data_IF_550644510021
#
_entry.id   IF_550644510021
#
_cell.length_a   1.000
_cell.length_b   1.000
_cell.length_c   1.000
_cell.angle_alpha   90.00
_cell.angle_beta   90.00
_cell.angle_gamma   90.00
#
_symmetry.space_group_name_H-M   'P 1'
#
loop_
_entity.id
_entity.type
_entity.pdbx_description
1 polymer ?
#
# COMPACT_ATOMS: atom_id res chain seq x y z
N UNK A 1 20.53 -3.25 38.17
CA UNK A 1 18.93 -2.45 37.06
C UNK A 1 19.39 -2.86 35.80
N UNK A 2 19.03 -3.93 35.05
CA UNK A 2 19.35 -4.25 33.64
C UNK A 2 18.58 -3.35 32.55
N UNK A 3 19.44 -2.22 31.77
CA UNK A 3 19.62 -1.37 30.72
C UNK A 3 18.84 -2.33 30.16
N UNK A 4 17.54 -2.65 29.15
CA UNK A 4 16.72 -3.35 28.33
C UNK A 4 16.49 -2.29 27.20
N UNK A 5 16.84 -2.25 25.60
CA UNK A 5 16.47 -1.37 24.97
C UNK A 5 15.63 -2.59 24.16
N UNK A 6 14.28 -1.15 23.79
CA UNK A 6 13.33 -2.20 22.75
C UNK A 6 13.80 -2.91 21.68
N UNK A 7 14.88 -2.55 21.16
CA UNK A 7 15.26 -3.35 19.84
C UNK A 7 16.06 -4.76 20.12
N UNK A 8 16.34 -5.26 21.30
CA UNK A 8 16.84 -6.32 22.02
C UNK A 8 15.29 -7.33 21.86
N UNK A 9 14.23 -6.95 22.59
CA UNK A 9 12.86 -7.37 21.98
C UNK A 9 12.42 -7.49 21.16
N UNK A 10 13.06 -7.02 20.08
CA UNK A 10 12.48 -7.19 18.54
C UNK A 10 13.44 -8.39 18.36
N UNK A 11 14.63 -8.42 18.61
CA UNK A 11 15.51 -9.58 18.18
C UNK A 11 15.18 -10.69 18.78
N UNK A 12 15.18 -10.65 20.24
CA UNK A 12 14.71 -12.08 20.81
C UNK A 12 13.43 -12.51 20.96
N UNK A 13 12.55 -12.01 20.83
CA UNK A 13 10.76 -12.18 20.74
C UNK A 13 10.32 -11.93 19.69
N UNK A 14 10.21 -10.53 18.94
CA UNK A 14 9.51 -10.29 17.57
C UNK A 14 9.65 -10.76 16.59
N UNK A 15 10.80 -10.86 16.25
CA UNK A 15 11.36 -11.90 15.10
C UNK A 15 11.53 -13.44 14.50
N UNK A 16 11.86 -13.73 16.03
CA UNK A 16 11.67 -15.27 16.36
C UNK A 16 9.53 -15.69 15.89
N UNK A 17 8.89 -14.80 16.51
CA UNK A 17 7.41 -15.18 16.01
C UNK A 17 7.10 -14.92 15.02
N UNK A 18 7.67 -14.03 14.41
CA UNK A 18 7.33 -13.05 12.76
C UNK A 18 7.84 -14.41 11.83
N UNK A 19 8.97 -14.83 11.70
CA UNK A 19 9.71 -15.96 11.46
C UNK A 19 8.92 -17.47 11.77
N UNK A 20 8.63 -17.57 12.94
CA UNK A 20 7.68 -18.86 12.82
C UNK A 20 6.41 -18.80 12.24
N UNK A 21 5.96 -17.97 12.43
CA UNK A 21 4.34 -17.71 11.68
C UNK A 21 4.37 -17.13 10.29
N UNK A 22 5.38 -16.98 9.50
CA UNK A 22 5.80 -17.02 8.31
C UNK A 22 6.28 -18.23 7.97
N UNK A 23 7.14 -19.21 7.86
CA UNK A 23 7.41 -20.40 8.37
C UNK A 23 6.16 -21.36 7.93
N UNK A 24 5.54 -21.51 8.86
CA UNK A 24 4.08 -21.89 8.72
C UNK A 24 3.28 -21.61 7.61
N UNK A 25 3.03 -20.85 7.34
CA UNK A 25 2.00 -19.91 6.42
C UNK A 25 2.61 -20.08 4.73
N UNK A 26 3.64 -19.56 4.77
CA UNK A 26 4.77 -20.09 3.37
C UNK A 26 4.81 -21.56 2.93
N UNK A 27 4.85 -22.37 4.28
CA UNK A 27 4.98 -24.16 4.23
C UNK A 27 3.30 -24.68 3.58
N UNK A 28 2.23 -24.16 4.48
CA UNK A 28 0.88 -23.81 3.98
C UNK A 28 0.33 -23.40 2.51
N UNK A 29 1.39 -22.63 2.20
CA UNK A 29 1.38 -22.18 0.54
C UNK A 29 2.03 -22.78 -0.30
N UNK A 30 2.50 -23.94 0.28
CA UNK A 30 3.33 -25.21 -0.68
C UNK A 30 4.74 -25.10 -1.14
N UNK A 31 5.92 -23.72 -0.78
CA UNK A 31 7.13 -23.77 -0.48
C UNK A 31 8.02 -24.75 -0.02
N UNK A 32 8.91 -25.22 -0.51
CA UNK A 32 9.68 -26.17 0.07
C UNK A 32 10.57 -25.46 1.27
N UNK A 33 11.25 -26.10 2.08
CA UNK A 33 11.56 -25.86 3.54
C UNK A 33 12.61 -24.87 3.32
N UNK A 34 13.75 -25.45 1.77
CA UNK A 34 14.81 -24.79 1.48
C UNK A 34 14.31 -23.16 1.24
N UNK A 35 13.57 -23.26 0.06
CA UNK A 35 13.14 -21.98 -0.29
C UNK A 35 12.59 -20.90 0.63
N UNK A 36 11.57 -21.33 1.71
CA UNK A 36 11.40 -20.85 2.58
C UNK A 36 12.80 -20.14 3.74
N UNK A 37 13.51 -20.74 4.01
CA UNK A 37 14.45 -20.98 4.33
C UNK A 37 15.46 -19.50 4.01
N UNK A 38 15.62 -19.47 2.41
CA UNK A 38 16.24 -18.83 1.70
C UNK A 38 15.26 -17.38 1.83
N UNK A 39 14.10 -17.40 1.86
CA UNK A 39 13.63 -15.64 1.78
C UNK A 39 13.19 -15.39 3.34
N UNK A 40 13.69 -15.82 4.51
CA UNK A 40 13.28 -15.73 6.05
C UNK A 40 15.38 -15.47 6.64
N UNK A 41 15.68 -15.56 5.49
CA UNK A 41 17.21 -15.12 5.43
C UNK A 41 17.73 -16.52 7.01
N UNK A 42 16.72 -17.43 7.31
CA UNK A 42 17.64 -18.44 8.10
C UNK A 42 17.79 -19.78 7.90
N UNK A 43 18.55 -21.01 8.34
CA UNK A 43 18.76 -22.12 8.20
C UNK A 43 17.76 -23.33 8.18
N UNK A 44 17.46 -23.88 6.93
CA UNK A 44 16.52 -24.80 6.97
C UNK A 44 16.00 -25.47 8.02
N UNK A 45 17.00 -25.95 9.13
CA UNK A 45 16.99 -26.64 10.33
C UNK A 45 16.31 -25.86 11.49
N UNK A 46 16.25 -24.09 11.03
CA UNK A 46 15.36 -23.47 11.97
C UNK A 46 13.82 -23.42 11.57
N UNK A 47 14.09 -23.32 9.86
CA UNK A 47 12.48 -23.60 9.61
C UNK A 47 11.83 -25.16 10.02
N UNK A 48 12.49 -26.35 9.71
CA UNK A 48 12.02 -27.69 10.57
C UNK A 48 11.72 -27.71 12.01
N UNK A 49 12.44 -26.58 12.68
CA UNK A 49 11.96 -26.37 14.24
C UNK A 49 10.63 -25.77 14.53
N UNK A 50 10.23 -24.31 13.57
CA UNK A 50 9.11 -23.77 13.50
C UNK A 50 8.02 -24.82 12.88
N UNK A 51 7.74 -25.32 11.95
CA UNK A 51 7.13 -26.36 11.36
C UNK A 51 6.74 -27.41 12.59
N UNK A 52 7.46 -27.94 13.50
CA UNK A 52 7.41 -28.64 14.25
C UNK A 52 6.28 -28.45 15.60
N UNK A 53 6.42 -27.27 15.85
CA UNK A 53 6.09 -26.36 16.81
C UNK A 53 6.53 -26.37 17.94
N UNK A 54 8.58 -26.81 18.10
CA UNK A 54 9.32 -26.85 18.91
C UNK A 54 9.69 -25.59 19.23
N UNK A 55 9.60 -24.61 18.14
CA UNK A 55 9.91 -23.32 18.70
C UNK A 55 8.68 -22.44 18.54
N UNK A 56 8.06 -21.58 19.80
CA UNK A 56 6.30 -21.23 19.55
C UNK A 56 7.35 -19.61 19.63
N UNK A 57 6.45 -18.70 19.16
CA UNK A 57 6.84 -17.56 18.88
C UNK A 57 6.04 -16.62 20.46
N UNK A 58 6.44 -15.57 21.16
CA UNK A 58 5.21 -14.86 21.82
C UNK A 58 4.07 -14.32 21.75
N UNK A 59 3.22 -15.42 22.21
CA UNK A 59 1.93 -15.38 22.75
C UNK A 59 1.43 -13.98 22.19
N UNK A 60 1.70 -12.72 22.78
CA UNK A 60 0.93 -11.94 22.43
C UNK A 60 1.10 -10.80 21.13
N UNK A 61 2.53 -11.51 20.52
CA UNK A 61 2.82 -11.15 19.07
C UNK A 61 2.07 -11.54 18.06
N UNK A 62 1.62 -13.08 18.59
CA UNK A 62 1.02 -14.16 17.67
C UNK A 62 -0.65 -13.79 17.33
N UNK A 63 -0.38 -13.72 18.85
CA UNK A 63 -2.06 -13.65 18.67
C UNK A 63 -2.78 -12.00 18.42
N UNK A 64 -1.84 -10.90 17.99
CA UNK A 64 -2.39 -9.94 17.66
C UNK A 64 -2.57 -9.79 16.20
N UNK A 65 -4.26 -9.00 16.30
CA UNK A 65 -4.89 -9.25 14.54
C UNK A 65 -3.65 -8.35 13.71
N UNK A 66 -2.75 -7.30 14.10
CA UNK A 66 -1.99 -6.77 13.24
C UNK A 66 -0.68 -7.35 12.43
N UNK A 67 -0.47 -8.44 13.41
CA UNK A 67 0.70 -9.53 13.33
C UNK A 67 0.20 -10.52 12.36
N UNK A 68 -1.06 -10.92 12.08
CA UNK A 68 -1.70 -12.00 11.86
C UNK A 68 -1.74 -11.54 10.34
N UNK A 69 -2.14 -10.02 10.18
CA UNK A 69 -2.39 -9.49 8.98
C UNK A 69 -1.48 -9.35 8.12
N UNK A 70 -0.11 -8.66 8.52
CA UNK A 70 1.29 -8.34 8.09
C UNK A 70 1.71 -10.13 7.75
N UNK A 71 1.67 -11.35 8.40
CA UNK A 71 1.90 -11.96 7.76
C UNK A 71 1.35 -12.82 7.11
N UNK A 72 0.28 -12.36 6.58
CA UNK A 72 -0.59 -13.67 5.51
C UNK A 72 -0.57 -12.87 4.43
N UNK A 73 -0.09 -11.18 4.82
CA UNK A 73 -0.05 -10.42 3.57
C UNK A 73 1.28 -10.67 2.75
N UNK A 74 2.53 -10.69 4.05
CA UNK A 74 4.07 -11.43 3.16
C UNK A 74 3.85 -12.47 2.67
N UNK A 75 3.52 -13.74 3.40
CA UNK A 75 3.59 -14.82 2.91
C UNK A 75 2.57 -15.05 0.97
N UNK A 76 1.51 -14.51 0.91
CA UNK A 76 0.51 -14.63 0.03
C UNK A 76 1.54 -13.52 -1.01
N UNK A 77 2.34 -12.78 -0.80
CA UNK A 77 2.86 -11.69 -1.89
C UNK A 77 4.25 -12.72 -1.96
N UNK A 78 4.96 -13.33 -1.12
CA UNK A 78 6.17 -14.29 -1.55
C UNK A 78 5.40 -15.68 -2.48
N UNK A 79 4.76 -16.20 -2.25
CA UNK A 79 4.36 -17.30 -3.14
C UNK A 79 3.79 -16.78 -4.35
N UNK A 80 2.92 -16.11 -4.22
CA UNK A 80 2.35 -15.35 -5.53
C UNK A 80 3.48 -14.54 -6.78
N UNK A 81 4.53 -14.06 -5.68
CA UNK A 81 5.85 -13.09 -6.50
C UNK A 81 4.84 -11.83 -6.51
N UNK A 82 4.22 -11.51 -5.97
CA UNK A 82 3.33 -10.07 -6.18
C UNK A 82 4.31 -9.33 -5.17
N UNK A 83 4.60 -9.79 -4.03
CA UNK A 83 5.52 -8.69 -3.08
C UNK A 83 7.18 -9.16 -3.06
N UNK A 84 7.99 -8.16 -2.98
CA UNK A 84 9.37 -8.12 -2.83
C UNK A 84 10.18 -8.00 -1.59
N UNK A 85 11.41 -8.82 -1.41
CA UNK A 85 11.87 -8.37 -0.37
C UNK A 85 12.16 -7.18 0.65
N UNK A 86 12.30 -5.90 -0.20
CA UNK A 86 11.67 -4.16 0.00
C UNK A 86 10.66 -4.61 0.87
N UNK A 87 9.21 -4.17 -0.09
CA UNK A 87 8.09 -4.42 0.72
C UNK A 87 7.94 -5.48 1.74
N UNK A 88 8.30 -6.55 2.18
CA UNK A 88 8.35 -7.66 3.21
C UNK A 88 9.17 -6.94 4.18
N UNK A 89 10.12 -6.37 4.16
CA UNK A 89 10.78 -5.55 4.84
C UNK A 89 10.49 -4.51 5.66
N UNK A 90 9.63 -3.77 4.29
CA UNK A 90 9.14 -1.98 4.89
C UNK A 90 7.60 -2.84 6.09
N UNK A 91 6.74 -3.85 5.58
CA UNK A 91 6.10 -3.85 6.43
C UNK A 91 6.54 -4.56 7.61
N UNK A 92 7.33 -5.43 8.12
CA UNK A 92 7.71 -5.81 8.86
C UNK A 92 8.79 -4.63 9.87
N UNK A 93 8.86 -3.48 9.61
CA UNK A 93 9.26 -1.88 10.64
C UNK A 93 8.24 -1.44 10.45
N UNK A 94 7.18 -1.27 10.11
CA UNK A 94 6.06 -0.53 9.80
C UNK A 94 5.42 -1.16 11.47
N UNK A 95 5.73 -2.74 11.21
CA UNK A 95 4.32 -3.40 12.41
C UNK A 95 5.05 -3.50 13.76
N UNK A 96 6.90 -3.22 13.67
CA UNK A 96 7.82 -3.16 14.53
C UNK A 96 7.11 -1.97 15.84
N UNK A 97 7.28 -0.39 14.54
CA UNK A 97 7.16 0.48 15.19
C UNK A 97 5.37 0.37 15.31
N UNK A 98 4.65 0.64 15.07
CA UNK A 98 3.30 -0.05 15.74
C UNK A 98 3.14 -0.96 16.60
N UNK A 99 3.98 -1.55 17.11
CA UNK A 99 4.45 -2.60 18.51
C UNK A 99 5.12 -1.71 19.47
N UNK A 100 5.89 -0.54 19.06
CA UNK A 100 6.76 -0.36 19.86
C UNK A 100 5.59 1.09 20.93
N UNK A 101 4.47 1.32 19.91
CA UNK A 101 4.17 2.82 20.64
C UNK A 101 2.56 1.79 20.79
N UNK A 102 3.16 1.76 22.86
CA UNK A 102 2.06 1.26 23.39
C UNK A 102 1.07 0.14 22.90
N UNK A 103 2.03 -0.33 22.10
CA UNK A 103 1.68 -2.35 21.66
C UNK A 103 2.36 -3.21 22.58
N UNK A 104 2.21 -4.71 21.86
CA UNK A 104 3.08 -5.64 22.82
C UNK A 104 4.53 -5.43 23.10
N UNK A 105 5.50 -4.79 22.22
CA UNK A 105 6.44 -4.34 22.48
C UNK A 105 7.13 -3.62 23.74
N UNK A 106 6.37 -2.40 24.22
CA UNK A 106 5.94 -1.74 24.66
C UNK A 106 5.94 -2.45 26.10
N UNK A 107 4.84 -3.15 25.92
CA UNK A 107 4.07 -3.73 27.54
C UNK A 107 5.27 -5.20 27.80
N UNK A 108 6.10 -5.65 26.95
CA UNK A 108 7.00 -6.28 27.37
C UNK A 108 7.92 -5.34 27.89
N UNK A 109 8.51 -4.41 27.19
CA UNK A 109 9.84 -3.67 28.17
C UNK A 109 9.17 -3.26 29.13
N UNK A 110 8.01 -2.45 29.39
CA UNK A 110 7.32 -1.93 30.74
C UNK A 110 7.71 -3.72 31.64
N UNK A 111 7.53 -4.48 31.48
CA UNK A 111 7.13 -5.87 32.02
C UNK A 111 8.68 -6.14 32.64
N UNK A 112 9.39 -5.75 31.59
CA UNK A 112 11.41 -5.87 32.22
C UNK A 112 12.24 -5.27 32.24
N UNK A 113 11.57 -4.03 32.48
CA UNK A 113 12.37 -2.99 32.95
C UNK A 113 10.53 -1.95 33.87
N UNK A 114 10.19 -2.45 35.00
CA UNK A 114 9.33 -1.93 35.99
C UNK A 114 8.89 -0.27 36.04
N UNK A 115 10.78 0.38 35.63
CA UNK A 115 10.64 1.64 36.24
C UNK A 115 10.34 2.21 35.03
N UNK A 116 10.00 1.87 34.17
CA UNK A 116 8.97 2.12 32.83
C UNK A 116 7.26 2.09 32.99
N UNK A 117 6.86 1.46 33.87
CA UNK A 117 5.52 1.34 34.15
C UNK A 117 4.77 2.24 34.70
N UNK A 118 3.54 2.95 34.22
CA UNK A 118 2.79 4.46 34.50
C UNK A 118 3.82 5.32 34.30
N UNK A 119 4.78 5.39 33.74
CA UNK A 119 5.50 6.49 33.66
C UNK A 119 4.97 7.79 32.20
N UNK A 120 3.84 7.01 31.45
CA UNK A 120 4.14 7.32 29.69
C UNK A 120 4.81 7.83 29.17
N UNK A 121 5.98 6.48 29.08
CA UNK A 121 6.80 6.33 28.11
C UNK A 121 6.81 6.38 26.68
N UNK A 122 7.35 7.69 25.76
CA UNK A 122 7.47 8.05 24.68
C UNK A 122 8.67 7.58 23.84
N UNK A 123 9.63 7.03 24.45
CA UNK A 123 11.55 6.83 24.28
C UNK A 123 11.66 6.47 22.84
N UNK A 124 10.35 5.77 22.28
CA UNK A 124 10.38 5.27 20.99
C UNK A 124 9.61 5.66 19.91
N UNK A 125 8.98 6.27 20.24
CA UNK A 125 8.29 7.20 19.61
C UNK A 125 8.73 8.39 19.43
N UNK A 126 9.93 8.96 20.06
CA UNK A 126 10.08 10.62 20.44
C UNK A 126 11.02 10.61 18.79
N UNK A 127 10.31 11.75 17.99
CA UNK A 127 10.99 12.73 16.63
C UNK A 127 10.59 11.80 15.98
N UNK A 128 9.03 10.67 15.56
CA UNK A 128 9.06 10.25 14.60
C UNK A 128 8.24 11.57 13.87
N UNK A 129 8.93 12.09 12.37
CA UNK A 129 8.02 13.01 11.66
C UNK A 129 6.77 12.14 10.89
N UNK A 130 5.46 12.80 10.94
CA UNK A 130 4.03 12.07 10.36
C UNK A 130 4.36 12.19 9.36
N UNK A 131 5.00 13.54 8.95
CA UNK A 131 5.10 13.78 7.16
C UNK A 131 5.43 12.95 7.01
N UNK A 132 6.79 12.25 7.01
CA UNK A 132 8.42 11.62 6.22
C UNK A 132 7.00 10.17 6.67
N UNK A 133 6.68 9.79 7.65
CA UNK A 133 5.63 8.42 7.41
C UNK A 133 4.52 8.50 6.71
N UNK A 134 3.79 9.96 6.51
CA UNK A 134 2.91 9.64 5.54
C UNK A 134 3.29 9.37 3.87
N UNK A 135 4.48 10.14 3.85
CA UNK A 135 5.11 10.07 2.68
C UNK A 135 5.73 8.78 2.12
N UNK A 136 6.17 8.11 3.32
CA UNK A 136 6.47 6.75 3.21
C UNK A 136 5.21 5.39 2.65
N UNK A 137 4.30 5.68 3.26
CA UNK A 137 2.73 5.07 3.66
C UNK A 137 2.14 5.40 2.01
N UNK A 138 2.37 6.41 1.48
CA UNK A 138 1.87 6.96 0.21
C UNK A 138 2.54 6.14 -0.91
N UNK A 139 3.79 6.14 -0.89
CA UNK A 139 4.94 5.45 -1.81
C UNK A 139 4.47 3.79 -1.66
N UNK A 140 4.82 3.57 -0.32
CA UNK A 140 4.23 2.01 -0.37
C UNK A 140 2.79 1.68 -1.22
N UNK A 141 1.92 2.48 -0.65
CA UNK A 141 0.88 2.52 -1.72
C UNK A 141 0.89 2.38 -2.72
N UNK A 142 0.60 3.10 -3.20
CA UNK A 142 1.05 3.35 -4.91
C UNK A 142 1.92 2.28 -5.53
N UNK A 143 3.49 2.14 -4.78
CA UNK A 143 4.41 0.50 -5.55
C UNK A 143 3.41 -0.32 -5.45
N UNK A 144 2.42 -0.54 -4.58
CA UNK A 144 1.88 -1.91 -4.25
C UNK A 144 0.55 -1.90 -5.14
N UNK A 145 0.09 -1.11 -5.39
CA UNK A 145 -1.02 -0.70 -6.60
C UNK A 145 -0.40 -0.40 -8.24
N UNK A 146 0.68 -0.44 -8.22
CA UNK A 146 0.85 -0.20 -9.56
C UNK A 146 1.67 -1.66 -9.78
N UNK A 147 2.19 -2.84 -8.68
CA UNK A 147 2.77 -3.79 -9.00
C UNK A 147 1.26 -4.53 -9.36
N UNK A 148 0.32 -4.15 -8.43
CA UNK A 148 -1.28 -5.17 -8.83
C UNK A 148 -1.37 -5.07 -10.42
N UNK A 149 -1.42 -3.54 -10.79
CA UNK A 149 -2.07 -3.04 -11.55
C UNK A 149 -1.16 -3.80 -13.08
N UNK A 150 0.08 -3.91 -12.78
CA UNK A 150 1.04 -4.41 -13.94
C UNK A 150 0.74 -6.18 -13.93
N UNK A 151 0.57 -6.65 -13.03
CA UNK A 151 0.43 -8.28 -12.92
C UNK A 151 -1.26 -8.88 -13.30
N UNK A 152 -2.20 -7.48 -13.71
CA UNK A 152 -3.31 -8.04 -13.93
C UNK A 152 -3.68 -8.01 -15.28
N UNK A 153 -3.59 -9.30 -15.90
CA UNK A 153 -3.42 -8.95 -17.58
C UNK A 153 -4.57 -8.61 -18.03
N UNK A 154 -5.43 -8.72 -17.39
CA UNK A 154 -7.15 -7.76 -18.43
C UNK A 154 -7.01 -6.02 -18.67
N UNK A 155 -5.54 -5.35 -17.77
CA UNK A 155 -5.62 -4.20 -17.40
C UNK A 155 -4.79 -3.51 -18.84
N UNK A 156 -4.14 -4.53 -19.06
CA UNK A 156 -3.23 -4.13 -20.80
C UNK A 156 -4.67 -3.34 -21.61
N UNK A 157 -5.62 -3.97 -22.57
CA UNK A 157 -6.75 -3.49 -22.98
C UNK A 157 -7.23 -2.10 -22.90
N UNK A 158 -7.06 -1.96 -21.45
CA UNK A 158 -7.70 -0.54 -20.56
C UNK A 158 -6.70 0.41 -20.76
N UNK A 159 -5.16 0.23 -20.94
CA UNK A 159 -4.27 1.40 -20.75
C UNK A 159 -4.42 1.98 -22.12
N UNK A 160 -4.72 3.43 -21.99
CA UNK A 160 -4.76 4.52 -22.83
C UNK A 160 -3.55 4.51 -23.76
N UNK A 161 -3.41 5.55 -25.20
CA UNK A 161 -1.92 5.84 -25.70
C UNK A 161 -1.63 6.76 -24.95
N UNK A 162 -1.75 7.37 -24.36
CA UNK A 162 -0.89 8.42 -23.26
C UNK A 162 -0.18 7.84 -22.41
N UNK A 163 -0.92 6.85 -22.09
CA UNK A 163 -0.20 5.83 -20.63
C UNK A 163 -1.25 5.90 -19.18
N UNK A 164 -1.36 5.15 -18.89
CA UNK A 164 -2.01 5.29 -17.05
C UNK A 164 -0.90 5.76 -16.31
N UNK A 165 -1.70 6.22 -15.55
CA UNK A 165 -0.76 6.54 -14.12
C UNK A 165 -1.61 6.18 -13.10
N UNK A 166 -1.16 5.86 -11.90
CA UNK A 166 -1.64 5.92 -10.33
C UNK A 166 -1.11 6.59 -9.60
N UNK A 167 -2.12 7.61 -8.79
CA UNK A 167 -1.57 8.32 -7.65
C UNK A 167 -2.10 8.07 -6.66
N UNK A 168 -1.25 8.64 -5.89
CA UNK A 168 -2.07 8.89 -4.35
C UNK A 168 -1.63 9.78 -3.66
N UNK A 169 -2.15 11.15 -3.07
CA UNK A 169 -2.35 12.30 -2.43
C UNK A 169 -1.93 11.84 -0.60
N UNK A 170 -0.92 12.99 0.02
CA UNK A 170 -0.71 12.99 1.43
C UNK A 170 -2.13 13.39 1.88
N UNK A 171 -2.36 12.74 3.08
CA UNK A 171 -3.95 13.53 4.01
C UNK A 171 -4.32 14.51 4.19
N UNK A 172 -3.56 15.83 3.30
CA UNK A 172 -3.70 17.11 3.65
C UNK A 172 -2.87 18.05 2.52
N UNK A 173 -3.13 16.99 1.34
CA UNK A 173 -2.59 17.62 0.45
C UNK A 173 -3.64 18.97 -0.31
N UNK A 174 -2.22 19.43 -0.65
CA UNK A 174 -3.06 20.68 -1.25
C UNK A 174 -2.36 21.20 -2.91
N UNK A 175 -1.11 20.91 -3.33
CA UNK A 175 -0.06 21.37 -4.27
C UNK A 175 0.18 19.86 -5.09
N UNK A 176 0.13 19.45 -6.22
CA UNK A 176 0.80 18.71 -7.33
C UNK A 176 1.87 17.53 -6.69
N UNK A 177 2.85 18.35 -6.17
CA UNK A 177 4.31 17.72 -5.10
C UNK A 177 3.76 16.99 -3.98
N UNK A 178 2.36 17.19 -3.65
CA UNK A 178 1.87 16.38 -2.41
C UNK A 178 1.16 15.07 -3.25
N UNK A 179 1.15 14.46 -4.39
CA UNK A 179 1.17 13.55 -5.24
C UNK A 179 1.95 12.12 -5.59
N UNK A 180 2.11 11.22 -4.94
CA UNK A 180 3.01 10.62 -5.38
C UNK A 180 2.29 10.01 -6.75
N UNK A 181 2.84 9.76 -7.47
CA UNK A 181 2.68 8.69 -9.36
C UNK A 181 3.87 7.94 -9.76
N UNK A 182 3.36 7.40 -10.78
CA UNK A 182 4.94 7.03 -11.59
C UNK A 182 5.44 7.77 -12.44
N UNK A 183 6.47 8.23 -12.37
CA UNK A 183 7.25 9.21 -13.58
C UNK A 183 6.92 8.04 -15.24
N UNK A 184 6.85 9.20 -16.24
CA UNK A 184 6.91 8.48 -17.24
C UNK A 184 5.34 7.41 -17.82
N UNK A 185 4.62 7.41 -16.39
CA UNK A 185 3.64 6.55 -16.98
C UNK A 185 3.34 5.01 -16.99
N UNK A 186 2.19 4.06 -16.77
CA UNK A 186 2.63 2.56 -17.09
C UNK A 186 2.32 2.66 -18.69
N UNK A 187 2.76 1.79 -19.32
CA UNK A 187 2.04 1.77 -21.15
C UNK A 187 1.97 0.48 -21.32
N UNK A 188 1.40 -0.17 -22.30
CA UNK A 188 1.21 -1.45 -22.68
C UNK A 188 2.29 -1.66 -23.52
N UNK A 189 3.23 -2.74 -23.48
CA UNK A 189 4.17 -3.39 -24.47
C UNK A 189 4.08 -4.41 -24.69
N UNK A 190 3.72 -5.11 -25.87
CA UNK A 190 4.32 -6.40 -26.36
C UNK A 190 2.80 -7.53 -25.38
N UNK A 191 1.86 -7.26 -24.87
CA UNK A 191 0.54 -7.47 -24.51
C UNK A 191 0.92 -7.79 -22.95
N UNK A 192 1.63 -6.96 -22.42
CA UNK A 192 1.93 -6.51 -21.09
C UNK A 192 2.06 -5.37 -20.69
N UNK A 193 2.01 -5.05 -19.17
CA UNK A 193 2.17 -2.82 -18.97
C UNK A 193 3.66 -3.49 -18.40
N UNK A 194 4.16 -2.25 -18.62
CA UNK A 194 5.53 -1.88 -18.56
C UNK A 194 5.32 -0.35 -18.08
N UNK A 195 5.94 -0.56 -16.76
CA UNK A 195 6.44 0.42 -15.66
C UNK A 195 7.59 1.09 -15.68
N UNK A 196 7.91 2.25 -15.93
CA UNK A 196 8.85 2.63 -16.34
C UNK A 196 10.39 2.90 -15.27
N UNK A 197 9.65 3.34 -13.68
CA UNK A 197 9.74 4.11 -12.86
C UNK A 197 9.41 3.38 -11.21
N UNK A 198 9.72 3.66 -10.30
CA UNK A 198 9.13 3.87 -9.11
C UNK A 198 8.42 4.92 -8.86
N UNK A 199 7.74 4.82 -7.56
CA UNK A 199 6.55 6.31 -7.93
C UNK A 199 7.60 7.14 -7.04
N UNK A 200 7.38 8.57 -7.14
CA UNK A 200 7.64 9.46 -7.20
C UNK A 200 6.63 10.71 -6.79
N UNK A 201 7.04 11.42 -5.84
CA UNK A 201 5.98 13.08 -5.64
C UNK A 201 6.00 13.65 -6.76
N UNK A 202 4.88 14.88 -6.66
CA UNK A 202 5.15 15.45 -8.11
C UNK A 202 5.29 14.87 -9.38
N UNK A 203 5.29 14.02 -9.53
CA UNK A 203 5.79 12.73 -11.06
C UNK A 203 4.79 12.84 -12.04
N UNK A 204 3.43 13.45 -11.34
CA UNK A 204 1.70 13.43 -12.51
C UNK A 204 1.38 14.27 -12.37
N UNK A 205 1.22 15.14 -12.95
CA UNK A 205 0.06 16.67 -13.17
C UNK A 205 -1.08 16.15 -13.23
N UNK A 206 -1.62 15.27 -14.13
CA UNK A 206 -2.55 15.12 -15.00
C UNK A 206 -3.36 14.19 -13.36
N UNK A 207 -2.91 12.69 -13.21
CA UNK A 207 -3.88 12.31 -11.76
C UNK A 207 -3.64 13.41 -10.61
N UNK A 208 -2.52 14.04 -10.75
CA UNK A 208 -2.62 14.77 -9.37
C UNK A 208 -3.83 15.90 -9.13
N UNK A 209 -4.05 16.74 -10.48
CA UNK A 209 -5.23 17.75 -10.67
C UNK A 209 -6.72 16.99 -10.16
N UNK A 210 -6.39 15.44 -10.68
CA UNK A 210 -7.55 14.78 -10.29
C UNK A 210 -8.25 14.74 -9.62
N UNK A 211 -7.04 13.84 -8.75
CA UNK A 211 -7.21 13.80 -6.67
C UNK A 211 -7.31 15.06 -6.52
N UNK A 212 -6.77 16.25 -6.57
CA UNK A 212 -7.27 17.32 -5.61
C UNK A 212 -8.52 17.82 -5.83
N UNK A 213 -8.82 17.81 -7.21
CA UNK A 213 -10.22 18.32 -7.42
C UNK A 213 -11.37 17.69 -6.56
N UNK A 214 -11.22 16.12 -6.39
CA UNK A 214 -11.98 14.78 -5.56
C UNK A 214 -11.38 15.45 -4.11
N UNK A 215 -10.52 15.42 -3.28
CA UNK A 215 -10.14 15.70 -2.38
C UNK A 215 -10.90 16.98 -1.70
N UNK A 216 -10.71 17.97 -2.34
CA UNK A 216 -11.72 19.17 -2.25
C UNK A 216 -13.46 19.18 -1.66
N UNK A 217 -13.87 18.15 -1.97
CA UNK A 217 -15.10 16.93 -2.12
C UNK A 217 -15.19 16.57 -1.07
N UNK A 218 -14.48 15.38 -0.80
CA UNK A 218 -14.32 14.05 -0.09
C UNK A 218 -12.37 14.04 0.10
N UNK A 219 -12.18 14.35 1.46
CA UNK A 219 -10.65 14.14 1.78
C UNK A 219 -10.23 13.10 2.10
N UNK A 220 -11.28 12.02 2.18
CA UNK A 220 -10.93 10.70 2.29
C UNK A 220 -9.65 9.78 0.84
N UNK A 221 -10.97 10.45 -0.19
CA UNK A 221 -10.35 10.06 -1.57
C UNK A 221 -9.56 10.82 -2.37
N UNK A 222 -8.05 9.92 -1.97
CA UNK A 222 -6.70 10.19 -2.01
C UNK A 222 -6.27 9.72 -2.98
N UNK A 223 -6.59 8.61 -3.49
CA UNK A 223 -6.66 7.51 -4.82
C UNK A 223 -6.99 7.68 -6.19
N UNK A 224 -6.24 7.72 -7.35
CA UNK A 224 -6.73 7.45 -8.50
C UNK A 224 -5.94 6.63 -9.58
N UNK A 225 -6.25 6.19 -10.78
CA UNK A 225 -5.68 5.79 -11.57
C UNK A 225 -6.54 6.07 -13.18
N UNK A 226 -5.80 6.33 -14.05
CA UNK A 226 -6.88 6.69 -15.33
C UNK A 226 -6.59 5.70 -16.17
N UNK A 227 -7.87 5.11 -17.26
CA UNK A 227 -7.90 4.15 -17.77
C UNK A 227 -8.21 4.65 -19.05
N UNK A 228 -8.01 4.41 -20.70
CA UNK A 228 -8.99 4.20 -21.53
C UNK A 228 -10.27 4.12 -21.50
N UNK A 229 -11.27 5.34 -21.49
CA UNK A 229 -12.68 4.97 -21.50
C UNK A 229 -13.03 4.11 -22.82
N UNK A 230 -13.70 3.03 -22.60
CA UNK A 230 -14.06 2.20 -23.34
C UNK A 230 -15.82 1.98 -22.87
N UNK A 231 -16.85 1.32 -23.58
CA UNK A 231 -18.27 0.70 -22.96
C UNK A 231 -18.13 -0.94 -22.23
N UNK A 232 -17.04 -1.71 -22.52
CA UNK A 232 -16.50 -2.23 -21.51
C UNK A 232 -16.00 -1.97 -20.33
N UNK A 233 -15.09 -0.94 -20.11
CA UNK A 233 -14.98 -0.81 -18.61
C UNK A 233 -16.27 0.09 -18.00
N UNK A 234 -17.21 1.16 -18.66
CA UNK A 234 -18.32 1.40 -18.41
C UNK A 234 -19.52 0.92 -17.72
N UNK A 235 -19.65 -0.39 -18.90
CA UNK A 235 -20.65 -1.79 -18.37
C UNK A 235 -20.06 -2.53 -17.42
N UNK A 236 -18.34 -2.63 -17.24
CA UNK A 236 -18.10 -3.68 -16.34
C UNK A 236 -18.30 -2.86 -14.72
N UNK A 237 -18.24 -1.73 -14.91
CA UNK A 237 -18.06 -0.86 -13.56
C UNK A 237 -19.83 -0.57 -13.15
N UNK A 238 -20.41 -0.62 -13.90
CA UNK A 238 -21.92 -0.84 -13.74
C UNK A 238 -22.39 -2.31 -13.03
N UNK A 239 -21.72 -3.54 -14.15
CA UNK A 239 -22.17 -4.54 -13.38
C UNK A 239 -21.77 -5.03 -11.82
N UNK A 240 -20.79 -4.31 -11.64
CA UNK A 240 -20.04 -3.86 -9.88
C UNK A 240 -20.95 -3.23 -9.19
N UNK A 241 -22.05 -2.15 -9.72
CA UNK A 241 -22.82 -1.36 -8.74
C UNK A 241 -21.84 -0.46 -8.60
N UNK A 242 -20.98 0.25 -9.26
CA UNK A 242 -19.87 1.36 -8.99
C UNK A 242 -20.25 2.51 -9.87
N UNK A 243 -21.03 3.73 -9.03
CA UNK A 243 -21.42 4.98 -9.92
C UNK A 243 -20.31 5.63 -10.88
N UNK A 244 -20.49 5.75 -11.93
CA UNK A 244 -20.04 6.64 -12.93
C UNK A 244 -20.59 7.90 -13.68
N UNK A 245 -19.41 8.08 -13.41
CA UNK A 245 -20.11 9.95 -13.86
C UNK A 245 -19.41 10.61 -15.93
N UNK A 246 -19.64 11.28 -15.86
CA UNK A 246 -19.44 12.04 -17.40
C UNK A 246 -18.72 13.44 -16.62
N UNK A 247 -17.83 13.83 -17.22
CA UNK A 247 -17.40 15.16 -17.69
C UNK A 247 -16.68 15.81 -18.80
N UNK A 248 -16.81 16.91 -18.99
CA UNK A 248 -16.25 17.45 -20.30
C UNK A 248 -14.74 16.86 -20.11
N UNK A 249 -14.53 17.39 -21.61
CA UNK A 249 -13.10 16.11 -22.08
C UNK A 249 -11.94 17.45 -21.67
N UNK A 250 -12.57 19.01 -21.88
CA UNK A 250 -11.57 20.05 -22.57
C UNK A 250 -10.48 19.77 -21.25
N UNK A 251 -9.12 20.12 -21.31
CA UNK A 251 -8.22 20.86 -21.03
C UNK A 251 -8.37 22.22 -19.76
N UNK A 252 -9.40 23.11 -20.59
CA UNK A 252 -9.20 24.49 -19.88
C UNK A 252 -10.27 24.34 -18.44
N UNK A 253 -9.70 24.84 -17.22
CA UNK A 253 -10.58 24.68 -15.92
C UNK A 253 -10.94 23.54 -15.63
N UNK A 254 -10.49 22.52 -16.22
CA UNK A 254 -10.43 20.63 -16.25
C UNK A 254 -10.80 20.63 -14.52
N UNK A 255 -9.93 20.99 -13.62
CA UNK A 255 -10.44 21.16 -12.07
C UNK A 255 -11.35 21.82 -11.60
N UNK A 256 -11.32 22.82 -11.60
CA UNK A 256 -12.88 23.20 -11.19
C UNK A 256 -14.18 23.06 -11.84
N UNK A 257 -13.71 22.44 -12.52
CA UNK A 257 -14.98 21.58 -13.42
C UNK A 257 -15.60 20.59 -12.60
N UNK A 258 -14.22 19.28 -12.55
CA UNK A 258 -14.36 18.53 -11.57
C UNK A 258 -14.88 18.45 -10.13
N UNK A 259 -14.27 19.78 -9.57
CA UNK A 259 -14.94 20.59 -8.42
C UNK A 259 -16.42 20.68 -8.54
N UNK A 260 -17.16 21.33 -9.19
CA UNK A 260 -18.30 21.99 -9.45
C UNK A 260 -19.31 20.53 -9.59
N UNK A 261 -18.81 19.85 -9.95
CA UNK A 261 -19.57 18.81 -10.68
C UNK A 261 -19.83 17.79 -9.79
N UNK A 262 -18.84 17.54 -8.47
CA UNK A 262 -18.71 17.23 -7.00
C UNK A 262 -19.46 17.61 -5.67
N UNK A 263 -19.55 19.28 -6.04
CA UNK A 263 -20.06 19.70 -4.72
C UNK A 263 -21.49 19.63 -4.62
N UNK A 264 -22.41 19.41 -5.65
CA UNK A 264 -23.60 19.34 -4.97
C UNK A 264 -23.98 17.46 -5.16
N UNK A 265 -23.27 17.22 -4.64
CA UNK A 265 -23.12 15.29 -4.75
C UNK A 265 -23.07 15.01 -3.03
N UNK A 266 -23.84 13.89 -3.03
CA UNK A 266 -23.83 13.29 -1.33
C UNK A 266 -22.81 12.25 -1.16
N UNK A 267 -22.50 11.82 -2.61
CA UNK A 267 -21.58 10.74 -2.37
C UNK A 267 -20.58 11.11 -3.83
N UNK A 268 -19.59 10.76 -3.81
CA UNK A 268 -17.95 10.97 -4.65
C UNK A 268 -18.78 9.79 -5.81
N UNK A 269 -18.49 9.82 -6.70
CA UNK A 269 -18.41 8.29 -7.94
C UNK A 269 -17.25 7.71 -7.85
N UNK A 270 -18.00 6.31 -7.99
CA UNK A 270 -16.47 5.91 -8.00
C UNK A 270 -15.36 6.07 -9.50
N UNK A 271 -16.15 6.52 -10.19
CA UNK A 271 -15.34 6.50 -12.11
C UNK A 271 -16.08 7.47 -12.42
N UNK A 272 -14.55 8.99 -12.54
CA UNK A 272 -15.29 9.84 -13.07
C UNK A 272 -14.59 10.02 -15.09
N UNK A 273 -15.57 10.10 -15.82
CA UNK A 273 -14.72 9.69 -17.21
C UNK A 273 -15.25 10.93 -18.24
N UNK A 274 -14.18 11.19 -19.25
CA UNK A 274 -14.44 11.90 -20.38
C UNK A 274 -15.12 10.83 -21.85
N UNK A 275 -15.66 11.13 -22.87
CA UNK A 275 -15.22 10.55 -24.11
C UNK A 275 -14.51 11.02 -24.84
N UNK A 276 -13.54 11.76 -24.78
CA UNK A 276 -12.86 12.31 -25.61
C UNK A 276 -13.06 13.70 -26.15
N UNK A 277 -12.11 14.51 -27.09
CA UNK A 277 -12.46 15.78 -27.90
C UNK A 277 -11.56 15.41 -29.09
N UNK A 278 -11.75 16.50 -30.08
CA UNK A 278 -10.98 16.33 -31.04
C UNK A 278 -9.49 16.89 -30.16
N UNK A 279 -8.34 15.93 -30.32
CA UNK A 279 -6.75 15.75 -30.08
C UNK A 279 -7.00 15.23 -28.31
N UNK A 280 -8.29 14.75 -27.80
CA UNK A 280 -8.59 14.89 -26.37
C UNK A 280 -8.69 13.14 -26.47
N UNK A 281 -8.03 11.96 -26.49
CA UNK A 281 -8.12 10.67 -26.05
C UNK A 281 -9.67 10.38 -24.81
N UNK A 282 -10.50 9.78 -24.82
CA UNK A 282 -11.39 9.47 -24.14
C UNK A 282 -10.34 8.85 -22.88
N UNK A 283 -10.97 9.23 -21.43
CA UNK A 283 -10.30 9.03 -20.54
C UNK A 283 -11.20 8.81 -19.15
N UNK A 284 -11.03 7.73 -18.65
CA UNK A 284 -11.54 7.62 -17.06
C UNK A 284 -10.59 7.52 -15.77
N UNK A 285 -11.08 8.08 -14.95
CA UNK A 285 -10.68 7.86 -13.49
C UNK A 285 -11.63 6.65 -12.47
N UNK A 286 -10.59 5.95 -12.11
CA UNK A 286 -11.12 5.02 -10.78
C UNK A 286 -10.65 5.65 -9.52
N UNK A 287 -11.74 6.35 -8.80
CA UNK A 287 -11.40 6.49 -7.59
C UNK A 287 -11.22 5.56 -6.38
N UNK A 288 -10.43 6.21 -5.58
CA UNK A 288 -10.03 4.93 -4.56
C UNK A 288 -9.48 5.89 -2.79
#
# INVERSE_FOLDING_TARGET
MTLQLPSEIVVDRFLPTVRSMLAVELDERGLAQQEIAAKLGISQAAVSKYLSGKQTGEPRFAEDPRMVEAVEYIAEGFATGTLDDYEALSELLDLIEAFEDRGPICAVHEEEMPVLEGMGCDLCVRGQDHRLQAERDVLRNVRHAVRQFANTPAVVDHIPNVGSNIGMALPEADEETDIAAVPGRAHAMRGRVNVPSNPEFGASQHVARTILAVMAADPEIRGAVNLATSETLLDGAADQGLDTVAFDASYENRTERIRSLLEDRERIPSVLYHEGAFGIEPISYVLG
#
